data_IF_009137393600
#
_entry.id   IF_009137393600
#
_cell.length_a   1.000
_cell.length_b   1.000
_cell.length_c   1.000
_cell.angle_alpha   90.00
_cell.angle_beta   90.00
_cell.angle_gamma   90.00
#
_symmetry.space_group_name_H-M   'P 1'
#
loop_
_entity.id
_entity.type
_entity.pdbx_description
1 polymer ?
#
# COMPACT_ATOMS: atom_id res chain seq x y z
N UNK A 1 7.67 5.33 38.41
CA UNK A 1 7.60 4.13 38.38
C UNK A 1 8.33 2.99 38.75
N UNK A 2 8.29 1.43 39.09
CA UNK A 2 8.80 0.46 40.10
C UNK A 2 8.33 -0.24 38.66
N UNK A 3 9.61 -0.78 38.05
CA UNK A 3 9.73 -1.68 37.04
C UNK A 3 8.95 -2.85 37.13
N UNK A 4 7.96 -3.17 35.93
CA UNK A 4 6.99 -4.75 36.15
C UNK A 4 8.11 -5.27 35.66
N UNK A 5 8.48 -6.90 36.26
CA UNK A 5 9.66 -7.96 35.95
C UNK A 5 8.79 -8.54 34.60
N UNK A 6 7.07 -8.93 34.82
CA UNK A 6 6.29 -9.23 33.84
C UNK A 6 6.72 -8.89 32.53
N UNK A 7 6.50 -7.21 32.63
CA UNK A 7 6.59 -6.44 30.98
C UNK A 7 7.71 -6.74 30.52
N UNK A 8 9.19 -6.62 31.57
CA UNK A 8 10.72 -6.63 30.71
C UNK A 8 10.82 -7.99 30.37
N UNK A 9 10.09 -9.34 30.77
CA UNK A 9 10.36 -10.56 30.39
C UNK A 9 9.22 -10.58 28.93
N UNK A 10 8.13 -10.29 28.85
CA UNK A 10 7.80 -10.07 27.93
C UNK A 10 8.20 -9.05 26.48
N UNK A 11 8.57 -7.93 26.85
CA UNK A 11 9.06 -7.38 26.02
C UNK A 11 10.86 -7.82 25.26
N UNK A 12 11.55 -8.56 26.24
CA UNK A 12 12.60 -9.50 26.08
C UNK A 12 12.17 -10.78 25.33
N UNK A 13 10.88 -11.33 25.56
CA UNK A 13 10.55 -12.39 24.48
C UNK A 13 10.05 -12.22 22.69
N UNK A 14 9.37 -11.15 23.46
CA UNK A 14 9.02 -10.01 21.74
C UNK A 14 9.82 -10.09 21.12
N UNK A 15 11.25 -9.11 21.62
CA UNK A 15 12.89 -9.25 20.82
C UNK A 15 13.21 -10.61 20.68
N UNK A 16 13.21 -11.51 21.31
CA UNK A 16 13.94 -12.81 20.92
C UNK A 16 13.12 -13.22 19.99
N UNK A 17 11.93 -13.27 19.52
CA UNK A 17 11.06 -14.12 17.98
C UNK A 17 11.72 -12.61 17.45
N UNK A 18 11.65 -11.52 17.62
CA UNK A 18 12.03 -10.74 16.24
C UNK A 18 13.55 -10.60 15.65
N UNK A 19 14.33 -10.98 16.57
CA UNK A 19 15.46 -11.46 16.20
C UNK A 19 15.96 -12.61 15.18
N UNK A 20 14.80 -13.48 15.06
CA UNK A 20 15.01 -14.64 15.06
C UNK A 20 14.53 -14.63 13.06
N UNK A 21 13.23 -13.86 13.09
CA UNK A 21 12.68 -13.21 12.24
C UNK A 21 14.06 -12.30 10.97
N UNK A 22 14.73 -11.16 12.11
CA UNK A 22 15.92 -10.35 11.60
C UNK A 22 16.99 -11.23 10.39
N UNK A 23 17.45 -12.47 11.03
CA UNK A 23 18.28 -13.25 11.20
C UNK A 23 18.00 -13.66 9.32
N UNK A 24 16.75 -14.00 8.49
CA UNK A 24 16.24 -14.35 7.19
C UNK A 24 16.06 -13.33 5.94
N UNK A 25 16.58 -11.77 6.70
CA UNK A 25 16.46 -11.09 6.08
C UNK A 25 18.57 -10.63 6.08
N UNK A 26 18.96 -11.17 6.46
CA UNK A 26 20.53 -10.80 6.30
C UNK A 26 21.30 -11.61 5.06
N UNK A 27 20.04 -12.50 4.81
CA UNK A 27 20.60 -13.57 3.56
C UNK A 27 19.63 -13.46 2.08
N UNK A 28 18.65 -12.62 2.03
CA UNK A 28 18.00 -11.35 1.64
C UNK A 28 18.75 -10.54 0.43
N UNK A 29 19.56 -11.23 -0.76
CA UNK A 29 20.57 -10.08 -0.99
C UNK A 29 20.02 -9.60 -1.88
N UNK A 30 18.46 -10.00 -2.96
CA UNK A 30 18.11 -9.44 -3.98
C UNK A 30 16.80 -8.34 -3.61
N UNK A 31 16.41 -8.80 -2.01
CA UNK A 31 15.37 -7.78 -1.70
C UNK A 31 13.49 -8.21 -2.06
N UNK A 32 13.86 -9.78 -2.22
CA UNK A 32 12.85 -10.80 -2.68
C UNK A 32 11.80 -10.70 -1.86
N UNK A 33 12.17 -10.82 -0.19
CA UNK A 33 11.09 -10.62 0.85
C UNK A 33 10.25 -9.16 0.88
N UNK A 34 11.29 -8.34 0.71
CA UNK A 34 10.36 -6.48 0.68
C UNK A 34 9.91 -6.68 -0.79
N UNK A 35 10.18 -7.19 -1.78
CA UNK A 35 9.54 -6.76 -2.69
C UNK A 35 8.10 -7.49 -2.95
N UNK A 36 8.25 -9.12 -2.41
CA UNK A 36 7.07 -10.21 -2.16
C UNK A 36 5.74 -9.19 -1.25
N UNK A 37 6.75 -8.71 0.34
CA UNK A 37 5.70 -8.40 1.46
C UNK A 37 4.61 -6.71 0.65
N UNK A 38 5.36 -5.67 -0.19
CA UNK A 38 4.86 -4.87 -0.44
C UNK A 38 4.03 -4.77 -1.68
N UNK A 39 3.84 -6.17 -2.58
CA UNK A 39 3.15 -6.84 -3.56
C UNK A 39 1.65 -7.59 -3.19
N UNK A 40 2.09 -8.34 -1.65
CA UNK A 40 0.92 -8.95 -1.24
C UNK A 40 0.22 -7.95 0.00
N UNK A 41 0.58 -7.18 0.20
CA UNK A 41 -0.18 -5.76 0.94
C UNK A 41 -1.01 -4.92 0.05
N UNK A 42 -0.46 -4.56 -1.46
CA UNK A 42 -1.03 -4.23 -2.57
C UNK A 42 -2.33 -4.91 -3.06
N UNK A 43 -2.03 -6.42 -3.28
CA UNK A 43 -2.98 -7.38 -3.40
C UNK A 43 -4.14 -7.87 -2.21
N UNK A 44 -3.49 -7.44 -1.21
CA UNK A 44 -4.81 -7.54 0.15
C UNK A 44 -5.51 -6.23 0.14
N UNK A 45 -5.21 -4.81 -0.17
CA UNK A 45 -5.75 -3.87 0.13
C UNK A 45 -6.57 -3.70 -1.58
N UNK A 46 -5.89 -4.01 -2.55
CA UNK A 46 -6.85 -3.78 -3.54
C UNK A 46 -7.92 -4.88 -3.74
N UNK A 47 -7.92 -5.88 -2.85
CA UNK A 47 -9.18 -7.05 -2.61
C UNK A 47 -10.20 -6.53 -1.80
N UNK A 48 -9.25 -5.95 -0.35
CA UNK A 48 -10.19 -5.36 0.61
C UNK A 48 -10.97 -4.36 0.46
N UNK A 49 -10.69 -3.56 -0.31
CA UNK A 49 -11.68 -2.17 -1.15
C UNK A 49 -12.39 -2.50 -1.67
N UNK A 50 -12.77 -4.02 -2.19
CA UNK A 50 -13.27 -3.99 -3.44
C UNK A 50 -14.55 -5.08 -2.52
N UNK A 51 -14.45 -5.75 -1.10
CA UNK A 51 -15.59 -6.56 -0.77
C UNK A 51 -16.39 -6.11 -0.22
N UNK A 52 -17.69 -5.94 -0.74
CA UNK A 52 -19.06 -5.04 -0.06
C UNK A 52 -19.15 -5.29 1.49
N UNK A 53 -19.02 -6.77 2.39
CA UNK A 53 -18.93 -7.05 3.34
C UNK A 53 -18.02 -7.22 3.81
N UNK A 54 -17.18 -6.41 5.05
CA UNK A 54 -16.68 -5.94 5.55
C UNK A 54 -16.73 -7.22 6.94
N UNK A 55 -16.11 -7.82 7.29
CA UNK A 55 -16.26 -8.67 8.40
C UNK A 55 -14.85 -8.35 9.33
N UNK A 56 -15.16 -8.09 10.65
CA UNK A 56 -13.94 -7.45 11.63
C UNK A 56 -13.20 -8.24 11.67
N UNK A 57 -12.92 -9.52 11.79
CA UNK A 57 -12.05 -10.50 11.56
C UNK A 57 -10.52 -9.76 10.36
N UNK A 58 -11.61 -9.85 9.35
CA UNK A 58 -10.48 -9.37 8.06
C UNK A 58 -10.17 -7.94 8.23
N UNK A 59 -10.58 -6.76 9.22
CA UNK A 59 -10.43 -5.56 9.49
C UNK A 59 -9.01 -5.91 10.36
N UNK A 60 -9.17 -6.45 11.60
CA UNK A 60 -8.16 -7.18 12.36
C UNK A 60 -6.77 -7.86 11.73
N UNK A 61 -7.50 -8.52 11.12
CA UNK A 61 -6.21 -9.34 10.37
C UNK A 61 -5.30 -8.02 9.10
N UNK A 62 -6.07 -7.41 8.50
CA UNK A 62 -5.37 -6.45 7.92
C UNK A 62 -4.73 -5.11 8.52
N UNK A 63 -4.98 -5.15 9.79
CA UNK A 63 -4.39 -4.09 10.78
C UNK A 63 -3.10 -4.95 11.19
N UNK A 64 -2.99 -5.50 11.08
CA UNK A 64 -1.81 -6.69 11.54
C UNK A 64 -0.86 -6.63 10.62
N UNK A 65 -1.23 -6.95 9.30
CA UNK A 65 -0.65 -7.37 8.32
C UNK A 65 -0.16 -5.06 8.12
N UNK A 66 -0.84 -4.57 7.87
CA UNK A 66 -0.49 -2.89 8.08
C UNK A 66 0.44 -2.88 8.64
N UNK A 67 0.78 -2.98 10.39
CA UNK A 67 1.59 -2.46 11.12
C UNK A 67 3.33 -3.63 11.18
N UNK A 68 2.68 -4.94 10.74
CA UNK A 68 3.80 -5.89 10.43
C UNK A 68 4.39 -5.27 8.96
N UNK A 69 3.94 -4.89 7.63
CA UNK A 69 5.14 -4.35 6.75
C UNK A 69 5.86 -3.40 7.09
N UNK A 70 5.59 -2.24 8.07
CA UNK A 70 6.28 -1.24 9.06
C UNK A 70 7.72 -2.04 9.01
N UNK A 71 7.37 -2.48 10.04
CA UNK A 71 8.19 -3.54 10.69
C UNK A 71 9.12 -4.33 9.84
N UNK A 72 8.70 -5.18 8.94
CA UNK A 72 9.50 -6.09 7.92
C UNK A 72 10.31 -4.78 7.07
N UNK A 73 9.72 -3.31 6.69
CA UNK A 73 10.66 -2.65 5.92
C UNK A 73 11.55 -1.93 6.78
N UNK A 74 11.60 -1.73 7.84
CA UNK A 74 12.81 -1.33 8.60
C UNK A 74 13.42 -2.41 9.32
N UNK A 75 13.63 -3.75 9.57
CA UNK A 75 14.12 -4.21 9.40
C UNK A 75 15.19 -4.89 8.29
N UNK A 76 14.37 -5.05 6.90
CA UNK A 76 15.03 -5.46 5.68
C UNK A 76 16.03 -4.39 5.52
N UNK A 77 16.10 -3.11 5.98
CA UNK A 77 16.53 -2.14 5.60
C UNK A 77 17.79 -1.79 6.28
N UNK A 78 17.54 -2.05 7.58
CA UNK A 78 18.96 -2.52 8.80
C UNK A 78 19.84 -3.50 8.59
N UNK A 79 19.02 -4.74 8.31
CA UNK A 79 19.80 -5.88 8.14
C UNK A 79 20.81 -5.64 6.92
N UNK A 80 20.26 -5.27 5.83
CA UNK A 80 20.76 -4.69 4.29
C UNK A 80 20.74 -3.30 4.14
N UNK A 81 21.82 -3.04 3.82
CA UNK A 81 21.86 -1.34 3.78
C UNK A 81 22.08 -1.04 1.98
N UNK A 82 22.15 -2.32 1.28
CA UNK A 82 21.95 -2.32 0.16
C UNK A 82 21.90 -3.78 -0.52
N UNK A 83 21.30 -3.80 -1.82
CA UNK A 83 20.61 -5.39 -2.57
C UNK A 83 21.68 -5.37 -3.54
N UNK A 84 21.90 -6.25 -3.89
CA UNK A 84 22.80 -6.90 -5.06
C UNK A 84 22.31 -6.45 -6.33
N UNK A 85 21.26 -6.33 -6.23
CA UNK A 85 20.15 -5.88 -7.72
C UNK A 85 19.30 -5.10 -7.55
N UNK A 86 19.68 -3.91 -8.59
CA UNK A 86 18.64 -2.79 -8.84
C UNK A 86 16.96 -2.88 -8.16
N UNK A 87 16.51 -3.86 -8.97
CA UNK A 87 15.23 -3.90 -8.98
C UNK A 87 14.86 -5.47 -9.40
N UNK A 88 13.89 -6.44 -8.69
CA UNK A 88 13.24 -7.52 -8.99
C UNK A 88 12.26 -7.56 -9.03
N UNK A 89 11.77 -7.97 -10.23
CA UNK A 89 9.98 -8.40 -10.41
C UNK A 89 9.55 -10.06 -10.65
N UNK A 90 8.78 -10.58 -10.03
CA UNK A 90 8.73 -11.84 -10.31
C UNK A 90 7.10 -12.05 -9.98
N UNK A 91 6.37 -12.52 -10.94
CA UNK A 91 4.98 -13.19 -10.54
C UNK A 91 4.98 -13.91 -9.33
N UNK A 92 3.52 -13.62 -8.90
CA UNK A 92 3.01 -13.67 -7.60
C UNK A 92 3.17 -15.49 -7.58
N UNK A 93 4.00 -16.00 -6.51
CA UNK A 93 4.09 -18.06 -6.37
C UNK A 93 3.72 -18.12 -5.05
N UNK A 94 3.26 -19.61 -4.60
CA UNK A 94 2.83 -19.50 -3.04
C UNK A 94 4.08 -19.89 -2.05
N UNK A 95 4.87 -20.18 -3.27
CA UNK A 95 5.91 -20.44 -2.27
C UNK A 95 7.12 -19.03 -1.69
N UNK A 96 7.48 -18.47 -2.23
CA UNK A 96 7.35 -16.80 -1.91
C UNK A 96 6.26 -15.92 -0.86
N UNK A 97 4.87 -15.87 -1.36
CA UNK A 97 3.43 -15.11 -0.52
C UNK A 97 3.21 -15.38 0.53
N UNK A 98 3.45 -16.98 0.92
CA UNK A 98 3.03 -18.18 1.89
C UNK A 98 3.72 -17.60 2.86
N UNK A 99 5.49 -17.92 2.82
CA UNK A 99 6.44 -17.46 3.67
C UNK A 99 6.47 -15.89 4.48
N UNK A 100 6.44 -14.61 3.47
CA UNK A 100 6.06 -13.77 3.21
C UNK A 100 4.77 -13.15 4.56
N UNK A 101 3.55 -13.80 3.68
CA UNK A 101 2.51 -13.30 4.75
C UNK A 101 2.32 -13.79 6.18
N UNK A 102 3.04 -14.93 6.49
CA UNK A 102 3.67 -15.29 7.20
C UNK A 102 4.39 -14.83 8.50
N UNK A 103 5.78 -14.30 7.46
CA UNK A 103 6.59 -13.08 8.35
C UNK A 103 6.11 -12.02 9.03
N UNK A 104 5.03 -11.37 7.98
CA UNK A 104 4.39 -10.13 7.87
C UNK A 104 3.35 -10.17 8.90
N UNK A 105 2.72 -11.00 9.20
CA UNK A 105 1.45 -11.71 10.45
C UNK A 105 2.70 -11.29 11.51
N UNK A 106 3.66 -12.26 11.93
CA UNK A 106 4.40 -12.38 13.06
C UNK A 106 5.05 -11.06 13.06
N UNK A 107 5.38 -10.34 12.42
CA UNK A 107 6.14 -8.85 12.89
C UNK A 107 4.93 -8.41 13.03
N UNK A 108 3.60 -8.54 12.35
CA UNK A 108 2.65 -7.48 13.04
C UNK A 108 2.21 -7.62 14.22
N UNK A 109 2.26 -9.20 14.73
CA UNK A 109 1.71 -9.46 16.21
C UNK A 109 3.08 -9.10 17.03
N UNK A 110 4.07 -9.11 16.40
CA UNK A 110 5.19 -8.76 17.55
C UNK A 110 4.59 -6.86 17.84
N UNK A 111 4.79 -6.46 17.00
CA UNK A 111 4.53 -4.81 17.04
C UNK A 111 3.43 -4.59 17.99
N UNK A 112 2.40 -5.26 17.28
CA UNK A 112 0.66 -4.97 18.14
C UNK A 112 0.65 -5.07 19.70
N UNK A 113 2.02 -6.64 20.03
CA UNK A 113 2.50 -7.09 21.44
C UNK A 113 2.87 -5.95 21.78
N UNK A 114 4.10 -5.10 21.71
CA UNK A 114 4.78 -4.22 22.23
C UNK A 114 3.59 -2.91 22.47
N UNK A 115 2.38 -2.58 21.70
CA UNK A 115 2.03 -1.78 21.71
C UNK A 115 0.61 -1.95 22.87
N UNK A 116 0.48 -3.21 22.80
CA UNK A 116 -0.31 -3.73 24.19
C UNK A 116 0.34 -3.37 25.49
N UNK A 117 1.61 -3.61 25.31
CA UNK A 117 1.95 -3.83 26.60
C UNK A 117 2.58 -2.19 26.77
N UNK A 118 2.64 -1.64 26.13
CA UNK A 118 2.77 0.02 26.46
C UNK A 118 1.71 0.48 26.99
N UNK A 119 -0.10 -0.09 26.58
CA UNK A 119 -1.13 0.58 27.21
C UNK A 119 -1.04 -0.27 28.89
N UNK A 120 -0.77 -1.35 29.03
CA UNK A 120 -0.35 -1.69 30.05
C UNK A 120 0.29 -0.98 31.20
N UNK A 121 1.53 -0.24 30.47
CA UNK A 121 2.70 0.76 31.14
C UNK A 121 2.03 2.39 31.76
N UNK A 122 1.00 2.12 30.42
CA UNK A 122 -0.13 3.47 30.68
C UNK A 122 -0.93 3.15 31.73
N UNK A 123 -1.08 2.19 32.70
CA UNK A 123 -2.10 1.46 33.23
C UNK A 123 -3.43 1.43 33.32
N UNK A 124 -3.44 1.17 31.83
CA UNK A 124 -4.60 0.92 30.33
C UNK A 124 -5.44 -0.72 31.08
N UNK A 125 -4.06 -1.54 31.57
CA UNK A 125 -4.75 -3.02 31.80
C UNK A 125 -3.55 -3.64 32.38
N UNK A 126 -3.33 -4.60 32.31
CA UNK A 126 -2.43 -5.60 33.67
C UNK A 126 -2.13 -6.88 32.69
N UNK A 127 -1.04 -7.35 32.78
CA UNK A 127 -0.16 -8.48 32.82
C UNK A 127 0.27 -9.31 33.49
N UNK A 128 0.07 -10.62 33.24
CA UNK A 128 0.35 -11.54 33.91
C UNK A 128 1.27 -12.67 33.06
N UNK A 129 2.42 -12.93 33.78
CA UNK A 129 3.05 -14.68 33.15
C UNK A 129 2.21 -15.28 33.97
N UNK A 130 1.74 -16.65 32.57
CA UNK A 130 1.03 -17.91 32.91
C UNK A 130 1.55 -18.87 32.77
N UNK A 131 2.82 -18.94 31.88
CA UNK A 131 4.02 -19.73 31.38
C UNK A 131 5.09 -19.22 30.94
N UNK A 132 6.28 -19.93 30.61
CA UNK A 132 7.57 -19.90 30.56
C UNK A 132 7.48 -18.89 29.27
N UNK A 133 6.92 -18.86 28.29
CA UNK A 133 6.89 -18.04 27.25
C UNK A 133 4.84 -17.42 26.87
N UNK A 134 4.60 -17.72 27.49
CA UNK A 134 2.50 -17.18 27.75
C UNK A 134 2.49 -16.23 28.77
N UNK A 135 1.31 -15.31 27.95
CA UNK A 135 1.27 -14.06 28.65
C UNK A 135 -0.30 -13.87 28.52
N UNK A 136 -0.86 -13.29 29.71
CA UNK A 136 -2.06 -12.85 29.77
C UNK A 136 -2.15 -11.81 29.52
N UNK A 137 -2.78 -10.87 29.32
CA UNK A 137 -3.44 -9.65 29.03
C UNK A 137 -4.75 -9.35 28.80
N UNK A 138 -5.06 -8.36 30.08
CA UNK A 138 -6.27 -7.91 30.32
C UNK A 138 -6.51 -6.67 30.05
N UNK A 139 -7.13 -6.01 29.06
CA UNK A 139 -7.26 -5.10 28.63
C UNK A 139 -9.28 -4.77 28.93
N UNK A 140 -9.39 -3.35 29.20
CA UNK A 140 -10.49 -3.11 29.37
C UNK A 140 -11.75 -3.41 27.84
N UNK A 141 -12.88 -3.72 28.09
CA UNK A 141 -13.55 -3.97 27.09
C UNK A 141 -13.43 -2.75 25.86
N UNK A 142 -13.59 -1.24 25.72
CA UNK A 142 -12.95 -0.69 25.35
C UNK A 142 -11.42 0.85 25.45
N UNK A 143 -10.60 0.74 24.76
CA UNK A 143 -9.69 1.49 24.99
C UNK A 143 -9.81 2.59 23.97
N UNK A 144 -10.44 4.05 24.17
CA UNK A 144 -10.15 5.29 23.24
C UNK A 144 -9.05 5.61 23.67
N UNK A 145 -8.41 5.98 22.88
CA UNK A 145 -7.52 6.88 22.25
C UNK A 145 -8.06 8.62 22.05
N UNK A 146 -7.32 9.59 22.63
CA UNK A 146 -7.80 10.88 22.38
C UNK A 146 -8.15 10.80 21.43
N UNK A 147 -8.15 10.62 20.09
CA UNK A 147 -8.02 10.98 18.35
C UNK A 147 -8.92 9.74 18.02
N UNK A 148 -10.30 8.67 19.17
CA UNK A 148 -11.29 8.22 18.74
C UNK A 148 -11.66 8.09 17.98
N UNK A 149 -13.01 9.87 18.62
CA UNK A 149 -14.14 10.27 18.05
C UNK A 149 -13.51 11.39 16.83
N UNK A 150 -12.59 11.65 17.06
CA UNK A 150 -12.12 12.92 15.96
C UNK A 150 -11.95 11.62 14.78
N UNK A 151 -11.28 10.59 14.80
CA UNK A 151 -10.75 9.77 13.93
C UNK A 151 -12.34 9.06 12.93
N UNK A 152 -13.43 9.08 13.80
CA UNK A 152 -14.36 8.56 13.51
C UNK A 152 -15.47 9.61 12.68
N UNK A 153 -15.11 10.15 13.25
CA UNK A 153 -15.83 12.03 12.93
C UNK A 153 -15.29 11.94 11.04
N UNK A 154 -13.67 12.31 10.92
CA UNK A 154 -12.79 12.13 9.76
C UNK A 154 -13.59 11.21 8.99
N UNK A 155 -13.75 9.78 9.40
CA UNK A 155 -13.95 8.88 8.43
C UNK A 155 -15.01 8.56 7.70
N UNK A 156 -16.33 9.16 9.07
CA UNK A 156 -17.49 9.56 8.54
C UNK A 156 -17.28 10.35 7.44
N UNK A 157 -16.99 11.70 7.57
CA UNK A 157 -17.00 12.98 6.19
C UNK A 157 -16.26 12.86 5.06
N UNK A 158 -14.85 11.85 5.12
CA UNK A 158 -14.10 11.24 3.52
C UNK A 158 -15.28 10.31 3.46
N UNK A 159 -15.68 9.35 3.88
CA UNK A 159 -16.84 8.56 2.97
C UNK A 159 -17.71 8.92 2.49
N UNK A 160 -18.62 10.17 3.12
CA UNK A 160 -19.34 10.76 2.69
C UNK A 160 -19.10 11.93 1.11
N UNK A 161 -17.66 12.23 1.19
CA UNK A 161 -17.35 12.92 0.71
C UNK A 161 -16.98 12.46 -1.06
N UNK A 162 -16.23 11.09 -0.78
CA UNK A 162 -16.04 10.16 -1.52
C UNK A 162 -17.00 9.64 -2.23
N UNK A 163 -18.39 9.51 -1.72
CA UNK A 163 -19.78 9.06 -2.04
C UNK A 163 -19.87 10.14 -3.13
N UNK A 164 -20.31 11.24 -2.59
CA UNK A 164 -20.58 12.55 -3.02
C UNK A 164 -20.10 12.49 -4.35
N UNK A 165 -18.77 12.36 -4.66
CA UNK A 165 -17.73 12.80 -5.59
C UNK A 165 -17.72 11.91 -6.78
N UNK A 166 -18.20 9.90 -6.41
CA UNK A 166 -18.96 9.08 -7.04
C UNK A 166 -19.74 9.38 -7.76
N UNK A 167 -20.97 9.91 -7.11
CA UNK A 167 -22.05 10.10 -7.40
C UNK A 167 -21.92 11.79 -8.48
N UNK A 168 -21.65 13.00 -8.33
CA UNK A 168 -21.50 13.53 -9.00
C UNK A 168 -20.01 13.40 -9.94
N UNK A 169 -19.38 12.63 -10.59
CA UNK A 169 -18.45 12.27 -11.11
C UNK A 169 -19.26 10.91 -11.99
N UNK A 170 -20.06 10.43 -11.71
CA UNK A 170 -21.03 9.31 -12.41
C UNK A 170 -22.31 9.90 -13.17
N UNK A 171 -22.76 11.25 -12.46
CA UNK A 171 -23.92 11.94 -12.75
C UNK A 171 -23.77 13.30 -14.12
N UNK A 172 -22.38 13.67 -14.19
CA UNK A 172 -22.04 14.59 -14.89
C UNK A 172 -20.80 14.85 -15.84
N UNK A 173 -20.13 13.41 -15.50
CA UNK A 173 -18.93 13.16 -16.44
C UNK A 173 -19.09 11.93 -17.11
N UNK A 174 -20.06 11.12 -16.71
CA UNK A 174 -19.83 9.65 -16.86
C UNK A 174 -20.62 9.13 -17.97
N UNK A 175 -21.38 9.99 -19.06
CA UNK A 175 -21.85 9.19 -20.15
C UNK A 175 -20.69 9.01 -20.93
N UNK A 176 -20.01 10.54 -21.63
CA UNK A 176 -19.21 10.47 -22.89
C UNK A 176 -17.51 10.08 -22.05
N UNK A 177 -17.37 10.99 -21.48
CA UNK A 177 -15.99 10.49 -20.86
C UNK A 177 -15.32 9.38 -20.39
N UNK A 178 -16.59 9.11 -19.38
CA UNK A 178 -16.11 7.21 -19.42
C UNK A 178 -15.86 6.68 -20.12
N UNK A 179 -17.27 6.41 -21.22
CA UNK A 179 -16.50 5.84 -22.49
C UNK A 179 -15.58 5.96 -23.04
N UNK A 180 -14.65 7.43 -23.89
CA UNK A 180 -13.67 7.64 -24.13
C UNK A 180 -12.30 6.96 -23.21
N UNK A 181 -12.46 7.50 -21.85
CA UNK A 181 -11.61 6.75 -21.23
C UNK A 181 -11.78 5.20 -20.95
N UNK A 182 -12.52 4.72 -20.80
CA UNK A 182 -12.65 2.94 -21.02
C UNK A 182 -12.02 2.59 -22.28
N UNK A 183 -12.37 3.15 -23.77
CA UNK A 183 -11.89 2.85 -24.82
C UNK A 183 -10.57 3.25 -25.28
N UNK A 184 -10.23 4.32 -24.24
CA UNK A 184 -8.72 4.65 -24.37
C UNK A 184 -7.68 3.88 -23.70
N UNK A 185 -8.15 3.48 -22.37
CA UNK A 185 -7.39 2.58 -21.88
C UNK A 185 -7.35 1.00 -22.47
N UNK A 186 -8.43 0.87 -23.35
CA UNK A 186 -8.66 -0.42 -24.22
C UNK A 186 -7.39 -1.07 -25.24
N UNK A 187 -7.45 0.04 -26.28
CA UNK A 187 -7.02 0.56 -26.86
C UNK A 187 -5.51 0.53 -26.80
N UNK A 188 -5.09 1.19 -25.97
CA UNK A 188 -3.39 1.59 -25.71
C UNK A 188 -2.56 0.68 -24.73
N UNK A 189 -3.49 -0.36 -24.07
CA UNK A 189 -2.66 -0.90 -23.35
C UNK A 189 -3.13 -2.45 -23.93
N UNK A 190 -1.43 -3.33 -23.80
CA UNK A 190 -1.12 -4.12 -24.41
C UNK A 190 0.14 -5.25 -23.26
N UNK A 191 -0.38 -6.21 -23.94
CA UNK A 191 0.70 -7.40 -23.02
C UNK A 191 1.91 -7.14 -23.73
N UNK A 192 3.29 -7.26 -22.62
CA UNK A 192 4.53 -7.28 -23.51
C UNK A 192 5.45 -8.70 -22.56
N UNK A 193 5.93 -9.04 -23.96
CA UNK A 193 6.56 -10.25 -22.85
C UNK A 193 5.84 -11.52 -22.27
N UNK A 194 4.61 -11.30 -22.78
CA UNK A 194 3.56 -12.01 -21.55
C UNK A 194 3.16 -12.01 -20.60
N UNK A 195 4.47 -11.51 -19.50
CA UNK A 195 4.01 -11.44 -17.95
C UNK A 195 3.98 -9.43 -17.67
N UNK A 196 4.80 -8.87 -18.85
CA UNK A 196 4.94 -7.63 -18.73
C UNK A 196 3.82 -6.60 -19.28
N UNK A 197 2.87 -5.22 -18.63
CA UNK A 197 2.48 -4.22 -19.36
C UNK A 197 3.10 -3.58 -20.14
N UNK A 198 2.60 -3.29 -21.48
CA UNK A 198 2.80 -1.61 -21.86
C UNK A 198 1.50 -1.12 -21.93
N UNK A 199 1.63 0.23 -22.16
CA UNK A 199 0.86 1.17 -22.10
C UNK A 199 1.06 2.71 -23.22
N UNK A 200 0.54 3.34 -24.02
CA UNK A 200 0.89 4.56 -24.32
C UNK A 200 -0.10 5.45 -23.08
N UNK A 201 0.08 6.82 -23.51
CA UNK A 201 -0.51 7.91 -22.70
C UNK A 201 -0.81 8.86 -24.24
N UNK A 202 -2.34 9.52 -23.35
CA UNK A 202 -2.69 10.37 -24.36
C UNK A 202 -3.77 11.91 -23.35
N UNK A 203 -3.45 12.69 -23.44
CA UNK A 203 -4.05 14.19 -23.02
C UNK A 203 -5.14 14.04 -22.62
N UNK A 204 -6.17 13.14 -22.49
CA UNK A 204 -7.52 12.71 -22.01
C UNK A 204 -7.03 12.06 -20.71
N UNK A 205 -6.15 11.67 -20.73
CA UNK A 205 -6.30 10.04 -19.18
C UNK A 205 -5.34 10.82 -18.80
N UNK A 206 -4.11 11.72 -19.08
CA UNK A 206 -3.48 12.89 -17.89
C UNK A 206 -4.70 13.44 -17.15
N UNK A 207 -5.17 14.36 -17.49
CA UNK A 207 -5.77 15.16 -17.14
C UNK A 207 -7.17 14.55 -16.56
N UNK A 208 -8.15 13.34 -16.56
CA UNK A 208 -8.94 12.46 -16.51
C UNK A 208 -8.41 11.80 -14.84
N UNK A 209 -7.19 11.45 -14.89
CA UNK A 209 -6.24 10.55 -13.80
C UNK A 209 -5.57 11.73 -12.82
N UNK A 210 -5.41 13.06 -13.20
CA UNK A 210 -5.11 13.89 -12.32
C UNK A 210 -6.24 14.71 -11.50
N UNK A 211 -7.26 14.75 -12.21
CA UNK A 211 -8.45 14.92 -11.60
C UNK A 211 -8.68 14.14 -10.42
N UNK A 212 -9.13 12.88 -10.86
CA UNK A 212 -9.43 12.16 -9.87
C UNK A 212 -8.34 11.92 -9.15
N UNK A 213 -7.19 11.83 -9.26
CA UNK A 213 -6.45 12.15 -7.83
C UNK A 213 -6.11 13.42 -7.05
N UNK A 214 -6.41 14.17 -7.77
CA UNK A 214 -6.46 15.58 -6.56
C UNK A 214 -7.69 15.27 -6.18
N UNK A 215 -8.92 15.12 -6.57
CA UNK A 215 -10.64 14.47 -5.43
C UNK A 215 -9.93 13.86 -4.26
N UNK A 216 -9.30 12.89 -4.80
CA UNK A 216 -9.32 11.85 -3.59
C UNK A 216 -7.98 12.38 -2.88
N UNK A 217 -7.08 13.16 -2.57
CA UNK A 217 -6.01 13.56 -2.17
C UNK A 217 -6.90 14.87 -0.95
N UNK A 218 -8.06 15.88 -1.70
CA UNK A 218 -8.50 16.60 -0.85
C UNK A 218 -9.36 16.33 0.17
N UNK A 219 -9.92 14.15 0.40
CA UNK A 219 -10.39 14.05 1.49
C UNK A 219 -9.37 13.64 2.74
N UNK A 220 -8.17 13.50 2.30
CA UNK A 220 -7.24 13.13 2.87
C UNK A 220 -6.76 14.01 4.38
N UNK A 221 -6.57 13.76 5.71
CA UNK A 221 -5.95 14.15 6.39
C UNK A 221 -4.92 15.42 6.03
N UNK A 222 -4.60 16.53 6.83
CA UNK A 222 -3.58 17.79 6.36
C UNK A 222 -3.52 17.68 4.66
N UNK A 223 -4.36 17.72 3.67
CA UNK A 223 -4.41 18.38 2.43
C UNK A 223 -4.53 19.76 2.42
N UNK A 224 -5.11 20.52 3.46
CA UNK A 224 -5.17 21.92 3.51
C UNK A 224 -4.46 22.54 4.80
N UNK A 225 -3.63 21.57 5.60
CA UNK A 225 -2.67 22.05 6.71
C UNK A 225 -2.36 23.51 6.60
N UNK A 226 -2.17 23.33 5.56
CA UNK A 226 -0.97 24.84 4.90
C UNK A 226 -1.97 25.94 3.62
N UNK A 227 -1.87 26.91 4.23
CA UNK A 227 -2.05 27.75 2.63
C UNK A 227 -0.96 27.46 1.62
N UNK A 228 -1.58 27.10 0.48
CA UNK A 228 -0.72 26.96 -0.91
C UNK A 228 0.69 27.63 -1.10
N UNK A 229 0.22 28.72 -0.65
CA UNK A 229 1.82 29.87 -0.52
C UNK A 229 2.75 29.81 0.29
N UNK A 230 2.61 28.87 1.17
CA UNK A 230 3.31 28.84 2.41
C UNK A 230 4.58 27.56 1.72
N UNK A 231 5.65 28.28 2.09
CA UNK A 231 7.14 27.63 2.01
C UNK A 231 7.53 26.49 2.45
N UNK A 232 8.58 25.30 2.11
CA UNK A 232 9.45 24.36 3.22
C UNK A 232 10.20 24.81 2.43
N UNK A 233 11.44 24.84 2.88
CA UNK A 233 12.65 25.08 1.94
C UNK A 233 12.94 26.12 0.54
N UNK A 234 12.13 26.87 0.67
CA UNK A 234 11.72 27.30 -0.33
C UNK A 234 11.05 27.22 -1.75
N UNK A 235 10.25 25.99 -1.44
CA UNK A 235 9.16 25.00 -2.44
C UNK A 235 8.21 25.67 -1.60
N UNK A 236 7.10 26.53 -2.25
CA UNK A 236 5.55 26.71 -2.10
C UNK A 236 4.82 24.82 -1.72
N UNK A 237 4.11 24.88 -0.26
CA UNK A 237 3.46 23.62 -0.15
C UNK A 237 2.49 23.46 -1.33
N UNK A 238 2.10 24.31 -1.89
CA UNK A 238 1.21 23.72 -3.41
C UNK A 238 1.45 22.66 -4.76
N UNK A 239 3.55 23.13 -4.45
CA UNK A 239 4.31 22.19 -5.10
C UNK A 239 4.23 20.41 -4.77
N UNK A 240 4.30 20.52 -3.58
CA UNK A 240 4.59 19.16 -2.73
C UNK A 240 3.44 18.57 -3.39
N UNK A 241 1.89 19.08 -3.33
CA UNK A 241 0.55 19.04 -3.42
C UNK A 241 0.48 18.86 -4.86
N UNK A 242 0.87 19.05 -5.41
CA UNK A 242 1.12 18.71 -7.15
C UNK A 242 1.95 17.78 -7.59
N UNK A 243 2.77 17.75 -6.73
CA UNK A 243 3.93 16.46 -6.90
C UNK A 243 3.51 14.85 -6.46
N UNK A 244 2.73 15.21 -5.02
CA UNK A 244 2.08 14.11 -4.79
C UNK A 244 0.58 13.74 -5.52
N UNK A 245 -0.28 14.69 -5.72
CA UNK A 245 -1.43 14.23 -7.03
C UNK A 245 -0.90 13.97 -8.35
N UNK A 246 0.68 13.92 -8.63
CA UNK A 246 0.94 13.37 -10.07
C UNK A 246 1.14 12.02 -9.93
N UNK A 247 1.98 11.20 -8.27
CA UNK A 247 1.84 10.29 -7.84
C UNK A 247 1.25 9.43 -7.85
N UNK A 248 0.15 9.95 -7.51
CA UNK A 248 -1.58 9.28 -7.16
C UNK A 248 -1.95 9.37 -8.85
N UNK A 249 -2.33 10.12 -9.62
CA UNK A 249 -2.76 9.89 -10.67
C UNK A 249 -2.24 8.75 -11.42
N UNK A 250 -0.29 8.59 -11.56
CA UNK A 250 -0.17 7.33 -12.12
C UNK A 250 -0.49 6.33 -11.67
N UNK A 251 -0.19 6.09 -10.23
CA UNK A 251 -1.04 5.10 -9.67
C UNK A 251 -2.01 4.42 -10.03
N UNK A 252 -3.10 4.97 -9.68
CA UNK A 252 -4.79 4.92 -10.48
C UNK A 252 -4.97 4.85 -11.90
N UNK A 253 -3.98 5.74 -12.62
CA UNK A 253 -3.77 4.83 -14.48
C UNK A 253 -3.41 3.94 -14.46
N UNK A 254 -2.00 3.27 -13.50
CA UNK A 254 -1.64 2.06 -13.90
C UNK A 254 -2.74 0.99 -13.06
N UNK A 255 -3.47 1.12 -12.62
CA UNK A 255 -4.09 0.02 -11.72
C UNK A 255 -5.10 -0.35 -12.85
N UNK A 256 -6.10 0.88 -13.48
CA UNK A 256 -6.86 0.75 -14.77
C UNK A 256 -6.42 -0.23 -15.76
N UNK A 257 -5.17 0.41 -15.85
CA UNK A 257 -4.33 0.02 -17.17
C UNK A 257 -4.46 -1.75 -17.11
N UNK A 258 -4.03 -2.09 -15.32
CA UNK A 258 -3.77 -3.46 -15.59
C UNK A 258 -5.04 -4.35 -15.57
N UNK A 259 -6.29 -3.63 -14.83
CA UNK A 259 -7.89 -3.85 -15.22
C UNK A 259 -8.04 -3.86 -16.24
N UNK A 260 -7.80 -2.81 -17.98
CA UNK A 260 -8.14 -3.13 -19.24
C UNK A 260 -6.96 -4.03 -19.82
N UNK A 261 -5.77 -4.69 -19.22
CA UNK A 261 -5.17 -5.35 -19.71
C UNK A 261 -5.88 -6.92 -19.52
N UNK A 262 -6.03 -7.16 -18.13
CA UNK A 262 -7.07 -8.56 -17.79
C UNK A 262 -7.92 -8.64 -18.26
N UNK A 263 -9.14 -7.31 -18.42
CA UNK A 263 -10.32 -7.52 -19.53
C UNK A 263 -9.92 -7.78 -21.03
N UNK A 264 -8.91 -7.48 -21.67
CA UNK A 264 -8.15 -7.83 -22.85
C UNK A 264 -7.93 -9.14 -23.15
N UNK A 265 -7.05 -9.56 -21.81
CA UNK A 265 -6.33 -10.95 -22.30
C UNK A 265 -6.97 -11.66 -20.59
N UNK A 266 -7.84 -12.37 -20.81
CA UNK A 266 -8.13 -13.05 -19.22
C UNK A 266 -7.25 -13.94 -18.86
N UNK A 267 -6.21 -14.71 -19.71
CA UNK A 267 -5.58 -15.43 -19.00
C UNK A 267 -4.23 -14.81 -17.98
N UNK A 268 -4.28 -13.20 -18.56
CA UNK A 268 -3.07 -12.45 -17.67
C UNK A 268 -4.09 -12.38 -15.94
N UNK A 269 -3.26 -12.83 -15.05
CA UNK A 269 -3.73 -12.85 -13.43
C UNK A 269 -3.03 -11.28 -13.48
N UNK A 270 -4.01 -10.17 -12.85
CA UNK A 270 -3.97 -9.24 -12.10
C UNK A 270 -3.17 -9.12 -11.09
N UNK A 271 -2.68 -9.89 -10.05
CA UNK A 271 -1.29 -9.85 -9.42
C UNK A 271 -0.06 -10.05 -10.10
N UNK A 272 -0.43 -10.62 -10.73
CA UNK A 272 0.89 -10.65 -11.79
C UNK A 272 1.43 -9.74 -13.23
N UNK A 273 0.66 -8.94 -13.09
CA UNK A 273 1.17 -7.97 -14.26
C UNK A 273 2.78 -7.43 -13.58
N UNK A 274 3.49 -7.29 -14.36
CA UNK A 274 4.54 -6.57 -14.11
C UNK A 274 5.17 -5.59 -14.85
N UNK A 275 5.74 -4.72 -14.24
CA UNK A 275 6.05 -3.00 -14.91
C UNK A 275 7.38 -2.94 -14.70
N UNK A 276 8.28 -2.70 -16.24
CA UNK A 276 9.37 -2.95 -16.41
C UNK A 276 9.21 -1.04 -16.89
N UNK A 277 10.74 -0.37 -16.00
CA UNK A 277 10.82 0.45 -16.50
C UNK A 277 12.41 0.56 -17.60
N UNK A 278 12.09 0.30 -18.88
CA UNK A 278 13.26 0.58 -19.89
C UNK A 278 13.86 2.15 -20.21
N UNK A 279 14.60 1.97 -20.60
CA UNK A 279 15.22 3.00 -21.49
C UNK A 279 15.07 2.62 -22.87
N UNK A 280 14.21 3.26 -23.76
CA UNK A 280 13.34 2.98 -25.22
C UNK A 280 14.53 2.90 -26.06
N UNK A 281 15.62 3.29 -26.18
CA UNK A 281 17.04 3.93 -26.73
C UNK A 281 17.51 2.17 -27.44
N UNK A 282 17.25 1.41 -25.94
CA UNK A 282 18.08 0.02 -26.49
C UNK A 282 17.09 -1.09 -26.78
N UNK A 283 15.71 -0.86 -26.30
CA UNK A 283 14.62 -2.13 -26.50
C UNK A 283 13.99 -1.81 -27.92
N UNK A 284 14.66 -1.54 -29.01
CA UNK A 284 13.81 -1.34 -30.48
C UNK A 284 13.04 -3.49 -30.86
N UNK A 285 12.42 -3.76 -30.70
CA UNK A 285 11.22 -3.39 -31.42
C UNK A 285 10.06 -3.32 -31.06
N UNK A 286 8.85 -2.26 -31.61
CA UNK A 286 7.81 -2.85 -31.43
C UNK A 286 6.79 -3.90 -31.89
N UNK A 287 5.61 -4.59 -31.93
CA UNK A 287 5.51 -5.49 -33.00
C UNK A 287 5.20 -4.71 -34.36
N UNK A 288 5.35 -5.65 -35.29
CA UNK A 288 4.99 -5.08 -36.86
C UNK A 288 3.73 -4.52 -36.43
N UNK A 289 3.79 -3.04 -37.17
CA UNK A 289 2.39 -2.75 -37.42
C UNK A 289 1.71 -1.41 -36.41
N UNK A 290 2.57 -1.38 -35.38
CA UNK A 290 3.12 0.09 -34.71
C UNK A 290 3.49 1.43 -34.63
N UNK A 291 3.16 2.09 -35.87
CA UNK A 291 3.35 3.50 -35.75
C UNK A 291 3.86 4.86 -34.61
N UNK A 292 5.23 4.64 -34.20
CA UNK A 292 5.13 5.64 -33.30
C UNK A 292 5.23 7.20 -33.76
N UNK A 293 4.18 7.62 -33.50
CA UNK A 293 3.99 9.53 -33.94
C UNK A 293 5.64 10.15 -33.48
N UNK A 294 6.10 10.61 -34.45
CA UNK A 294 7.31 11.56 -34.01
C UNK A 294 6.64 12.65 -32.95
N UNK A 295 7.67 12.18 -31.81
CA UNK A 295 7.12 13.50 -30.83
C UNK A 295 7.67 15.00 -31.24
N UNK A 296 7.08 15.56 -30.96
CA UNK A 296 6.93 16.92 -31.19
C UNK A 296 7.51 17.90 -29.91
#
# INVERSE_FOLDING_TARGET
MKRNPVLTKFFAALTAEEAKIAEVFKHDKIGQLLKAAISEIDWYRYNFLRTDEMSREREEYFYILQIGITRLVQLALKMRPSFDLPVVTFVRHPSISLPTLQILGALGMIEHGRRVAQSVIAGIGEIEQIGDNEFRITLPEKVFDDEHYERAVVAHYSNQSRQFFSEIFKKKVAGQIQGEVEDALHELVYAWNEHFIGYGATPILDEYFFSVAYAELQVHDGFDSFNGATEFGGIAYQTYLLALTFMVAIFIRHERFAEALVRKNPTTKLENVLTITSDTRKTQKPPQGFVVPPLI
#
